data_IF_286020002729
#
_entry.id   IF_286020002729
#
_cell.length_a   1.000
_cell.length_b   1.000
_cell.length_c   1.000
_cell.angle_alpha   90.00
_cell.angle_beta   90.00
_cell.angle_gamma   90.00
#
_symmetry.space_group_name_H-M   'P 1'
#
loop_
_entity.id
_entity.type
_entity.pdbx_description
1 polymer ?
#
# COMPACT_ATOMS: atom_id res chain seq x y z
N UNK A 1 -12.54 -2.49 21.32
CA UNK A 1 -13.93 -1.27 20.87
C UNK A 1 -13.50 -1.97 19.41
N UNK A 2 -14.30 -1.90 18.61
CA UNK A 2 -14.09 -1.80 17.19
C UNK A 2 -14.17 -0.27 16.54
N UNK A 3 -12.84 -0.08 16.16
CA UNK A 3 -12.44 1.55 15.63
C UNK A 3 -13.39 1.73 13.89
N UNK A 4 -13.66 2.71 13.69
CA UNK A 4 -14.11 3.59 12.29
C UNK A 4 -13.36 3.65 11.35
N UNK A 5 -13.33 3.47 10.57
CA UNK A 5 -12.82 4.13 8.89
C UNK A 5 -13.24 5.08 7.90
N UNK A 6 -12.53 5.98 8.14
CA UNK A 6 -12.89 7.53 7.14
C UNK A 6 -11.94 8.03 6.07
N UNK A 7 -12.54 7.71 4.79
CA UNK A 7 -11.97 7.86 3.36
C UNK A 7 -10.94 9.29 4.02
N UNK A 8 -10.04 9.46 3.69
CA UNK A 8 -9.16 11.00 3.87
C UNK A 8 -8.75 11.41 2.39
N UNK A 9 -8.64 12.97 2.63
CA UNK A 9 -7.89 13.53 1.64
C UNK A 9 -6.36 13.62 1.25
N UNK A 10 -5.75 12.86 -0.03
CA UNK A 10 -4.92 12.02 -0.77
C UNK A 10 -3.70 13.07 0.12
N UNK A 11 -3.61 14.63 0.11
CA UNK A 11 -2.67 15.53 0.57
C UNK A 11 -2.76 15.17 1.99
N UNK A 12 -3.70 15.25 2.03
CA UNK A 12 -3.75 15.65 4.29
C UNK A 12 -3.11 13.77 4.45
N UNK A 13 -3.39 13.02 4.08
CA UNK A 13 -2.40 11.85 4.17
C UNK A 13 -1.06 11.93 3.90
N UNK A 14 -0.77 12.12 2.65
CA UNK A 14 0.60 12.34 2.12
C UNK A 14 1.64 13.59 3.56
N UNK A 15 0.93 14.44 3.72
CA UNK A 15 1.46 15.69 4.31
C UNK A 15 1.60 14.93 5.72
N UNK A 16 0.97 14.22 6.12
CA UNK A 16 1.41 13.37 7.71
C UNK A 16 2.34 12.68 7.59
N UNK A 17 2.24 11.69 6.01
CA UNK A 17 3.47 10.18 6.21
C UNK A 17 4.63 11.19 6.21
N UNK A 18 5.53 10.30 6.85
CA UNK A 18 7.06 10.81 7.21
C UNK A 18 7.73 10.59 5.98
N UNK A 19 9.10 10.97 6.12
CA UNK A 19 9.65 11.24 4.74
C UNK A 19 9.90 10.09 4.08
N UNK A 20 10.27 8.80 4.80
CA UNK A 20 10.28 7.55 4.01
C UNK A 20 9.05 7.16 3.60
N UNK A 21 7.92 7.09 4.01
CA UNK A 21 6.70 6.95 3.50
C UNK A 21 5.98 7.98 2.14
N UNK A 22 6.84 9.31 2.42
CA UNK A 22 6.31 10.02 0.88
C UNK A 22 7.57 9.49 0.11
N UNK A 23 8.56 9.09 0.22
CA UNK A 23 9.11 8.72 -1.05
C UNK A 23 8.97 7.23 -1.42
N UNK A 24 8.28 6.53 -0.94
CA UNK A 24 7.34 5.58 -1.40
C UNK A 24 6.26 5.70 -2.20
N UNK A 25 5.60 6.27 -1.62
CA UNK A 25 4.23 7.19 -2.37
C UNK A 25 4.53 7.56 -3.93
N UNK A 26 5.72 8.42 -3.70
CA UNK A 26 6.56 8.89 -5.10
C UNK A 26 7.05 8.05 -5.97
N UNK A 27 7.58 7.08 -5.58
CA UNK A 27 7.86 6.09 -6.52
C UNK A 27 6.74 5.70 -6.75
N UNK A 28 5.68 4.88 -6.47
CA UNK A 28 4.56 4.43 -6.32
C UNK A 28 3.95 4.84 -7.76
N UNK A 29 3.34 6.35 -7.28
CA UNK A 29 3.06 7.11 -7.98
C UNK A 29 3.45 7.60 -9.14
N UNK A 30 4.84 7.66 -9.49
CA UNK A 30 5.59 7.55 -10.89
C UNK A 30 5.45 6.75 -11.48
N UNK A 31 5.41 5.21 -11.20
CA UNK A 31 5.87 4.06 -11.88
C UNK A 31 4.24 3.50 -12.30
N UNK A 32 3.46 3.57 -10.88
CA UNK A 32 1.79 3.17 -11.55
C UNK A 32 0.67 4.18 -11.40
N UNK A 33 1.14 5.20 -12.45
CA UNK A 33 0.38 6.48 -12.57
C UNK A 33 -0.92 6.70 -12.59
N UNK A 34 -1.73 5.60 -13.78
CA UNK A 34 -2.89 5.12 -13.89
C UNK A 34 -3.41 4.57 -13.09
N UNK A 35 -2.95 3.82 -11.85
CA UNK A 35 -3.51 3.39 -10.64
C UNK A 35 -3.36 4.03 -9.21
N UNK A 36 -2.56 5.10 -9.53
CA UNK A 36 -2.09 6.59 -8.74
C UNK A 36 -3.70 7.01 -8.52
N UNK A 37 -4.56 7.65 -9.44
CA UNK A 37 -5.99 7.90 -9.91
C UNK A 37 -6.37 7.66 -9.47
N UNK A 38 -6.62 6.41 -8.55
CA UNK A 38 -7.54 5.62 -8.08
C UNK A 38 -7.38 5.09 -6.63
N UNK A 39 -5.87 5.57 -6.03
CA UNK A 39 -5.91 5.50 -4.83
C UNK A 39 -6.84 6.10 -3.64
N UNK A 40 -7.47 5.16 -2.53
CA UNK A 40 -8.33 5.89 -1.46
C UNK A 40 -7.02 5.63 -0.56
N UNK A 41 -7.04 7.18 0.35
CA UNK A 41 -6.82 6.86 1.26
C UNK A 41 -7.80 6.95 2.62
N UNK A 42 -7.55 6.00 4.03
CA UNK A 42 -8.29 5.70 4.75
C UNK A 42 -7.24 5.91 5.66
N UNK A 43 -8.15 6.42 7.22
CA UNK A 43 -7.64 6.87 8.45
C UNK A 43 -8.62 5.81 9.03
N UNK A 44 -7.71 5.62 10.38
CA UNK A 44 -8.61 4.27 11.28
C UNK A 44 -8.72 5.08 12.58
N UNK A 45 -9.89 5.20 13.12
CA UNK A 45 -10.08 6.13 14.77
C UNK A 45 -9.33 5.27 15.46
N UNK A 46 -8.91 4.05 15.47
CA UNK A 46 -7.88 3.59 16.75
C UNK A 46 -6.55 3.83 16.53
N UNK A 47 -5.86 3.86 15.26
CA UNK A 47 -4.34 4.65 14.89
C UNK A 47 -4.36 5.75 13.85
N UNK A 48 -5.32 6.78 14.39
CA UNK A 48 -5.33 7.45 13.77
C UNK A 48 -4.04 8.01 12.61
N UNK A 49 -2.87 8.04 13.50
CA UNK A 49 -1.80 8.28 12.63
C UNK A 49 -0.78 7.87 11.46
N UNK A 50 -1.13 6.72 11.61
CA UNK A 50 -1.18 5.86 10.19
C UNK A 50 -1.95 5.76 9.48
N UNK A 51 -1.08 5.75 8.03
CA UNK A 51 -1.51 5.92 6.86
C UNK A 51 -2.10 5.17 6.42
N UNK A 52 -2.90 5.05 5.77
CA UNK A 52 -3.59 3.79 5.04
C UNK A 52 -3.76 4.16 3.58
N UNK A 53 -3.74 3.16 2.87
CA UNK A 53 -3.83 3.58 1.07
C UNK A 53 -4.07 2.20 0.35
N UNK A 54 -4.95 1.97 -0.49
CA UNK A 54 -5.67 1.14 -1.11
C UNK A 54 -5.91 0.91 -2.76
N UNK A 55 -4.87 0.68 -3.41
CA UNK A 55 -4.87 0.59 -4.72
C UNK A 55 -5.87 -0.19 -5.12
N UNK A 56 -7.08 0.23 -5.54
CA UNK A 56 -8.78 -0.67 -6.31
C UNK A 56 -7.69 -1.04 -7.70
N UNK A 57 -7.99 -2.71 -7.78
CA UNK A 57 -7.39 -2.87 -9.59
C UNK A 57 -8.75 -3.88 -9.93
N UNK A 58 -8.58 -4.17 -10.70
CA UNK A 58 -9.29 -5.11 -11.94
C UNK A 58 -9.54 -6.38 -11.24
N UNK A 59 -8.44 -6.98 -10.95
CA UNK A 59 -8.42 -8.62 -10.29
C UNK A 59 -7.90 -8.90 -8.81
N UNK A 60 -7.93 -7.51 -7.84
CA UNK A 60 -7.37 -7.60 -6.20
C UNK A 60 -7.14 -6.04 -5.93
N UNK A 61 -7.17 -5.89 -4.37
CA UNK A 61 -6.42 -4.65 -4.03
C UNK A 61 -5.00 -5.07 -3.70
N UNK A 62 -4.71 -4.01 -3.71
CA UNK A 62 -3.35 -3.49 -3.16
C UNK A 62 -3.46 -2.81 -1.80
N UNK A 63 -2.99 -2.88 -0.63
CA UNK A 63 -3.17 -2.09 0.64
C UNK A 63 -1.69 -1.82 1.03
N UNK A 64 -1.95 -0.42 1.61
CA UNK A 64 -0.36 -0.21 2.00
C UNK A 64 -0.45 0.50 3.51
N UNK A 65 0.42 0.54 4.32
CA UNK A 65 -0.19 1.25 5.84
C UNK A 65 1.34 1.64 6.04
N UNK A 66 1.65 3.15 6.48
CA UNK A 66 2.56 3.74 6.52
C UNK A 66 2.24 3.72 8.45
N UNK A 67 3.15 3.09 9.54
CA UNK A 67 3.47 3.14 10.58
C UNK A 67 4.27 4.26 10.78
N UNK A 68 4.19 5.33 11.27
CA UNK A 68 4.99 6.66 11.23
C UNK A 68 6.13 6.50 12.68
N UNK A 69 5.88 6.07 13.48
CA UNK A 69 6.06 5.32 14.93
C UNK A 69 7.40 4.74 14.67
N UNK A 70 7.16 3.80 13.93
CA UNK A 70 7.93 2.85 13.31
C UNK A 70 9.06 3.13 12.19
N UNK A 71 8.39 3.84 11.65
CA UNK A 71 8.69 4.48 10.38
C UNK A 71 8.70 2.86 9.73
N UNK A 72 7.89 2.13 9.49
CA UNK A 72 7.79 0.79 8.34
C UNK A 72 6.60 0.85 7.07
N UNK A 73 7.21 0.51 5.99
CA UNK A 73 6.09 0.35 5.31
C UNK A 73 5.40 -1.08 5.16
N UNK A 74 3.64 -1.24 5.28
CA UNK A 74 3.43 -2.95 5.22
C UNK A 74 2.53 -2.74 3.52
N UNK A 75 2.72 -3.56 3.10
CA UNK A 75 2.40 -3.70 1.85
C UNK A 75 1.78 -5.38 2.02
N UNK A 76 0.19 -5.24 1.35
CA UNK A 76 -0.38 -6.43 1.47
C UNK A 76 -1.41 -6.66 0.66
N UNK A 77 -1.66 -7.88 0.31
CA UNK A 77 -2.85 -8.31 -0.62
C UNK A 77 -3.57 -9.42 -0.70
N UNK A 78 -4.22 -10.51 -1.55
CA UNK A 78 -4.31 -11.97 -1.19
C UNK A 78 -3.88 -12.53 -0.99
N UNK A 79 -1.86 -12.79 -1.24
CA UNK A 79 -0.94 -13.80 -1.14
C UNK A 79 -0.30 -13.51 -0.11
N UNK A 80 -0.62 -12.52 1.22
CA UNK A 80 -0.43 -12.12 2.11
C UNK A 80 0.34 -10.80 2.46
N UNK A 81 0.92 -10.01 3.15
CA UNK A 81 1.29 -8.71 3.48
C UNK A 81 3.23 -9.19 3.69
N UNK A 82 4.06 -8.02 3.41
CA UNK A 82 5.23 -7.87 3.39
C UNK A 82 5.76 -6.45 4.54
N UNK A 83 6.78 -6.49 5.39
CA UNK A 83 7.00 -5.49 5.99
C UNK A 83 8.24 -4.81 5.65
N UNK A 84 8.49 -3.57 5.56
CA UNK A 84 9.98 -2.78 5.35
C UNK A 84 9.78 -1.65 5.99
N UNK A 85 10.48 -1.36 6.93
CA UNK A 85 11.11 -0.82 8.04
C UNK A 85 12.38 0.09 7.82
N UNK A 86 12.75 1.26 7.81
CA UNK A 86 13.76 2.14 7.36
C UNK A 86 14.73 2.03 8.77
N UNK A 87 15.17 0.69 8.97
CA UNK A 87 15.91 0.55 10.47
C UNK A 87 17.52 -0.32 10.07
N UNK A 88 17.63 -0.82 8.50
CA UNK A 88 18.26 -0.96 7.83
C UNK A 88 18.65 -0.96 6.73
N UNK A 89 19.25 -0.34 5.70
CA UNK A 89 19.35 0.03 3.83
C UNK A 89 17.86 0.80 3.79
N UNK A 90 17.74 1.44 2.50
CA UNK A 90 16.75 1.68 2.06
C UNK A 90 15.55 0.58 1.34
N UNK A 91 14.68 0.31 2.07
CA UNK A 91 13.78 -0.73 2.40
C UNK A 91 12.56 -0.48 0.99
N UNK A 92 12.71 1.16 0.60
CA UNK A 92 11.69 1.43 -0.86
C UNK A 92 11.24 0.58 -1.31
N UNK A 93 12.97 0.54 -2.18
CA UNK A 93 12.85 -0.65 -3.13
C UNK A 93 12.22 -2.15 -3.03
N UNK A 94 12.54 -2.52 -2.37
CA UNK A 94 12.02 -4.27 -1.81
C UNK A 94 10.28 -4.06 -1.92
N UNK A 95 9.63 -3.22 -0.92
CA UNK A 95 8.40 -2.37 -0.79
C UNK A 95 7.69 -1.99 -2.17
N UNK A 96 8.29 -1.35 -3.47
CA UNK A 96 7.99 -1.23 -4.85
C UNK A 96 7.90 -2.29 -5.13
N UNK A 97 8.85 -3.76 -5.05
CA UNK A 97 9.04 -4.79 -5.95
C UNK A 97 7.79 -6.00 -5.21
N UNK A 98 7.19 -5.29 -4.10
CA UNK A 98 6.05 -6.17 -4.10
C UNK A 98 4.84 -5.83 -4.42
N UNK A 99 4.49 -4.17 -4.00
CA UNK A 99 3.71 -3.14 -4.80
C UNK A 99 3.21 -3.98 -6.08
N UNK A 100 4.50 -4.02 -6.55
CA UNK A 100 4.66 -3.75 -8.03
C UNK A 100 3.98 -5.91 -8.31
N UNK A 101 4.66 -6.74 -7.88
CA UNK A 101 4.31 -7.56 -7.82
C UNK A 101 2.35 -8.20 -7.90
N UNK A 102 2.10 -7.35 -7.17
CA UNK A 102 0.29 -7.06 -6.42
C UNK A 102 -0.22 -6.67 -7.96
N UNK A 103 0.73 -5.71 -8.15
CA UNK A 103 -0.47 -4.48 -9.27
C UNK A 103 -0.18 -5.16 -10.72
N UNK A 104 1.13 -6.15 -10.92
CA UNK A 104 1.13 -6.99 -12.49
C UNK A 104 0.64 -8.52 -12.22
N UNK A 105 1.00 -9.20 -10.99
CA UNK A 105 0.51 -10.41 -11.14
C UNK A 105 -0.87 -10.56 -10.42
N UNK A 106 -1.80 -9.88 -10.72
CA UNK A 106 -2.89 -9.47 -10.72
C UNK A 106 -3.64 -9.60 -12.00
N UNK A 107 -2.45 -9.72 -13.59
CA UNK A 107 -2.59 -10.21 -14.52
C UNK A 107 -2.52 -11.53 -14.83
N UNK A 108 -1.88 -12.45 -14.53
CA UNK A 108 -1.63 -13.93 -15.29
C UNK A 108 -0.96 -15.01 -14.00
N UNK A 109 -2.09 -14.65 -12.61
CA UNK A 109 -1.69 -15.91 -12.12
C UNK A 109 -2.24 -17.57 -13.08
N UNK A 110 -1.39 -18.47 -12.74
CA UNK A 110 -1.68 -19.61 -13.48
C UNK A 110 -2.47 -20.57 -12.28
N UNK A 111 -1.98 -20.82 -11.05
CA UNK A 111 -2.94 -21.20 -9.68
C UNK A 111 -4.51 -20.77 -9.91
N UNK A 112 -4.79 -19.91 -10.41
CA UNK A 112 -6.38 -19.90 -10.51
C UNK A 112 -7.11 -20.64 -11.46
N UNK A 113 -6.66 -20.39 -12.51
CA UNK A 113 -7.45 -21.36 -13.85
C UNK A 113 -7.48 -23.07 -13.61
N UNK A 114 -6.34 -23.09 -12.27
CA UNK A 114 -6.90 -24.51 -12.01
C UNK A 114 -8.07 -25.00 -10.78
N UNK A 115 -8.29 -23.64 -10.44
CA UNK A 115 -9.54 -23.78 -9.06
C UNK A 115 -10.85 -23.57 -9.77
N UNK A 116 -10.87 -23.21 -11.01
CA UNK A 116 -12.36 -22.57 -12.37
C UNK A 116 -12.32 -23.82 -12.97
N UNK A 117 -11.65 -24.72 -12.98
CA UNK A 117 -11.79 -25.66 -14.06
C UNK A 117 -12.40 -27.13 -13.63
#
# INVERSE_FOLDING_TARGET
>A
MAGTWVVEPQNDALTRTPAFGQRFFRAAFSEFAAVAAGVRFLRWSLQPEHVYAVFDLHRGGAGVQIDPDLEYIIVWGAGGQGEYGDWDGDQVPPAMDYLRRLIEGGSDSPELKERLS
#
